data_IF_334117316599
#
_entry.id   IF_334117316599
#
_cell.length_a   1.000
_cell.length_b   1.000
_cell.length_c   1.000
_cell.angle_alpha   90.00
_cell.angle_beta   90.00
_cell.angle_gamma   90.00
#
_symmetry.space_group_name_H-M   'P 1'
#
loop_
_entity.id
_entity.type
_entity.pdbx_description
1 polymer ?
#
# COMPACT_ATOMS: atom_id res chain seq x y z
N UNK A 1 17.05 4.66 5.27
CA UNK A 1 15.58 5.11 4.83
C UNK A 1 15.06 4.43 3.88
N UNK A 2 13.96 3.39 4.40
CA UNK A 2 13.13 2.44 3.32
C UNK A 2 12.17 3.62 3.08
N UNK A 3 12.10 3.36 1.61
CA UNK A 3 11.23 4.05 1.08
C UNK A 3 9.64 3.48 1.25
N UNK A 4 8.61 3.98 1.85
CA UNK A 4 7.00 3.69 1.67
C UNK A 4 6.12 3.94 0.92
N UNK A 5 5.38 2.87 -0.07
CA UNK A 5 4.47 2.68 -0.70
C UNK A 5 2.87 3.15 0.08
N UNK A 6 1.95 3.59 -0.84
CA UNK A 6 0.23 3.28 0.11
C UNK A 6 -0.15 2.86 -1.70
N UNK A 7 -0.40 1.54 -0.93
CA UNK A 7 -1.74 1.00 -2.19
C UNK A 7 -2.76 1.21 -1.74
N UNK A 8 -3.64 1.61 -3.01
CA UNK A 8 -5.12 1.83 -2.93
C UNK A 8 -6.21 1.46 -3.94
N UNK A 9 -6.51 -0.31 -3.47
CA UNK A 9 -6.91 -1.36 -4.57
C UNK A 9 -7.82 -2.52 -3.49
N UNK A 10 -9.20 -2.10 -4.08
CA UNK A 10 -10.28 -2.56 -3.62
C UNK A 10 -10.06 -4.39 -3.46
N UNK A 11 -9.12 -4.85 -5.02
CA UNK A 11 -9.21 -5.76 -4.96
C UNK A 11 -8.08 -7.00 -4.14
N UNK A 12 -8.28 -7.34 -3.33
CA UNK A 12 -7.11 -7.79 -1.97
C UNK A 12 -6.18 -8.87 -2.84
N UNK A 13 -7.08 -9.43 -3.46
CA UNK A 13 -5.69 -10.46 -4.33
C UNK A 13 -4.45 -9.83 -5.14
N UNK A 14 -5.22 -8.87 -6.17
CA UNK A 14 -4.00 -7.50 -6.46
C UNK A 14 -3.38 -6.98 -5.60
N UNK A 15 -4.02 -6.39 -4.64
CA UNK A 15 -3.11 -5.42 -3.42
C UNK A 15 -1.85 -6.24 -2.94
N UNK A 16 -2.99 -7.79 -2.33
CA UNK A 16 -1.60 -8.73 -1.83
C UNK A 16 -0.48 -9.03 -3.21
N UNK A 17 -0.39 -9.45 -4.13
CA UNK A 17 0.20 -9.73 -5.23
C UNK A 17 1.24 -8.33 -5.51
N UNK A 18 0.66 -7.13 -5.48
CA UNK A 18 1.78 -5.98 -5.56
C UNK A 18 2.00 -5.83 -4.29
N UNK A 19 1.78 -6.09 -3.54
CA UNK A 19 2.49 -5.42 -1.82
C UNK A 19 3.86 -6.89 -1.43
N UNK A 20 3.48 -7.66 -2.35
CA UNK A 20 4.92 -8.58 -2.16
C UNK A 20 5.81 -8.29 -3.07
N UNK A 21 5.60 -8.29 -3.94
CA UNK A 21 6.97 -7.54 -5.26
C UNK A 21 7.34 -6.82 -4.47
N UNK A 22 6.85 -5.73 -4.25
CA UNK A 22 7.34 -4.36 -3.42
C UNK A 22 8.46 -4.31 -2.33
N UNK A 23 7.22 -5.35 -1.23
CA UNK A 23 8.46 -5.44 0.03
C UNK A 23 9.23 -6.98 -0.54
N UNK A 24 9.73 -7.40 -1.40
CA UNK A 24 10.71 -7.98 -2.09
C UNK A 24 11.78 -7.23 -2.71
N UNK A 25 11.47 -6.30 -3.10
CA UNK A 25 12.43 -4.96 -4.03
C UNK A 25 13.08 -4.12 -2.42
N UNK A 26 12.60 -4.89 -1.36
CA UNK A 26 12.90 -3.84 0.23
C UNK A 26 11.81 -2.66 0.37
N UNK A 27 10.63 -1.94 -0.21
CA UNK A 27 9.51 -0.99 0.07
C UNK A 27 8.94 -0.99 1.55
N UNK A 28 8.60 -0.53 2.17
CA UNK A 28 7.52 -0.77 3.14
C UNK A 28 6.57 -0.30 2.68
N UNK A 29 5.03 -1.45 2.65
CA UNK A 29 3.99 -1.27 2.08
C UNK A 29 3.15 -1.07 3.20
N UNK A 30 1.93 0.11 2.88
CA UNK A 30 0.82 0.06 3.41
C UNK A 30 -0.34 0.05 2.35
N UNK A 31 -1.33 -1.10 2.76
CA UNK A 31 -2.63 -1.16 1.59
C UNK A 31 -3.75 -0.82 2.15
N UNK A 32 -4.74 0.02 1.47
CA UNK A 32 -6.44 0.79 1.80
C UNK A 32 -6.97 0.16 0.99
N UNK A 33 -8.51 -0.36 1.57
CA UNK A 33 -9.20 -1.11 -0.28
C UNK A 33 -10.03 0.03 -0.41
N UNK A 34 -10.01 1.25 0.13
CA UNK A 34 -10.86 2.56 -1.01
C UNK A 34 -10.06 3.55 -0.36
N UNK A 35 -10.83 4.55 -1.57
CA UNK A 35 -9.94 5.84 -1.26
C UNK A 35 -10.11 6.89 0.19
N UNK A 36 -11.37 6.49 0.81
CA UNK A 36 -11.29 7.20 2.08
C UNK A 36 -9.84 7.23 2.90
N UNK A 37 -9.98 5.89 3.30
CA UNK A 37 -8.85 5.40 4.07
C UNK A 37 -7.59 5.12 3.29
N UNK A 38 -7.40 4.95 2.50
CA UNK A 38 -6.28 5.78 1.28
C UNK A 38 -5.70 6.94 1.56
N UNK A 39 -6.92 7.89 1.73
CA UNK A 39 -6.99 9.79 1.67
C UNK A 39 -6.04 9.54 3.21
N UNK A 40 -7.15 9.60 4.04
CA UNK A 40 -6.80 9.41 5.09
C UNK A 40 -4.86 9.31 6.29
N UNK A 41 -4.65 7.58 5.35
CA UNK A 41 -3.51 7.08 5.36
C UNK A 41 -2.44 8.20 5.35
N UNK A 42 -2.44 8.59 3.96
CA UNK A 42 -1.88 9.50 2.77
C UNK A 42 -1.96 11.45 3.96
N UNK A 43 -2.48 11.22 4.55
CA UNK A 43 -2.92 12.64 5.56
C UNK A 43 -1.89 12.97 6.79
N UNK A 44 -1.95 11.46 7.57
CA UNK A 44 -1.85 11.32 8.77
C UNK A 44 -0.46 10.54 8.98
N UNK A 45 0.56 10.15 8.00
CA UNK A 45 1.73 9.96 8.05
C UNK A 45 2.74 10.42 7.03
#
# INVERSE_FOLDING_TARGET
>A
MTKKILIIEDEKNLARFVSLELQHEGYEVIVEVNGREGLETALEK
#
